data_IF_474421567880
#
_entry.id   IF_474421567880
#
_cell.length_a   1.000
_cell.length_b   1.000
_cell.length_c   1.000
_cell.angle_alpha   90.00
_cell.angle_beta   90.00
_cell.angle_gamma   90.00
#
_symmetry.space_group_name_H-M   'P 1'
#
loop_
_entity.id
_entity.type
_entity.pdbx_description
1 polymer ?
#
# COMPACT_ATOMS: atom_id res chain seq x y z
N UNK A 1 -15.48 23.88 -13.22
CA UNK A 1 -14.92 23.32 -12.35
C UNK A 1 -15.47 22.56 -11.42
N UNK A 2 -15.79 21.12 -11.32
CA UNK A 2 -16.78 20.37 -10.59
C UNK A 2 -16.33 20.76 -9.01
N UNK A 3 -18.13 20.82 -8.15
CA UNK A 3 -17.91 20.98 -6.72
C UNK A 3 -16.52 19.92 -6.00
N UNK A 4 -16.31 19.61 -6.39
CA UNK A 4 -15.37 17.90 -5.86
C UNK A 4 -14.05 18.33 -6.20
N UNK A 5 -13.86 19.12 -6.99
CA UNK A 5 -12.44 19.45 -7.31
C UNK A 5 -11.72 20.75 -6.33
N UNK A 6 -12.35 21.56 -5.39
CA UNK A 6 -11.80 22.20 -4.73
C UNK A 6 -11.86 21.64 -2.78
N UNK A 7 -12.05 20.19 -2.90
CA UNK A 7 -11.87 19.81 -1.25
C UNK A 7 -10.31 19.41 -0.82
N UNK A 8 -10.49 19.11 0.26
CA UNK A 8 -9.36 18.60 1.35
C UNK A 8 -9.42 17.60 1.89
N UNK A 9 -8.92 16.27 2.26
CA UNK A 9 -8.96 14.95 2.90
C UNK A 9 -8.37 15.02 4.34
N UNK A 10 -8.85 15.09 5.25
CA UNK A 10 -7.77 14.85 6.46
C UNK A 10 -7.73 13.27 6.54
N UNK A 11 -6.53 12.66 6.86
CA UNK A 11 -6.04 11.31 6.53
C UNK A 11 -6.37 11.19 8.30
N UNK A 12 -6.27 11.91 8.79
CA UNK A 12 -6.39 11.71 10.70
C UNK A 12 -8.01 11.11 10.76
N UNK A 13 -9.23 12.05 10.58
CA UNK A 13 -10.48 12.16 10.96
C UNK A 13 -11.42 11.82 9.88
N UNK A 14 -10.93 11.55 8.33
CA UNK A 14 -11.59 11.85 7.14
C UNK A 14 -12.53 12.43 7.13
N UNK A 15 -12.34 13.48 7.62
CA UNK A 15 -13.08 14.89 7.62
C UNK A 15 -12.72 15.27 6.10
N UNK A 16 -13.67 15.93 5.06
CA UNK A 16 -13.75 16.57 3.70
C UNK A 16 -14.65 17.80 3.83
N UNK A 17 -13.58 18.87 3.21
CA UNK A 17 -14.42 20.16 3.51
C UNK A 17 -13.47 21.17 2.42
N UNK A 18 -14.42 22.45 1.93
CA UNK A 18 -13.58 22.98 0.64
C UNK A 18 -12.22 23.44 0.84
N UNK A 19 -11.06 23.32 0.22
CA UNK A 19 -9.80 23.66 -0.28
C UNK A 19 -9.60 25.26 -0.40
N UNK A 20 -9.72 25.74 1.23
CA UNK A 20 -9.22 27.39 1.63
C UNK A 20 -7.47 27.65 1.44
N UNK A 21 -7.37 28.59 1.29
CA UNK A 21 -6.22 29.10 -0.02
C UNK A 21 -5.00 29.14 1.55
N UNK A 22 -5.43 29.10 2.59
CA UNK A 22 -4.27 28.89 3.43
C UNK A 22 -4.38 27.85 4.41
N UNK A 23 -3.26 27.64 4.68
CA UNK A 23 -2.56 26.06 5.01
C UNK A 23 -3.28 24.64 4.49
N UNK A 24 -2.85 23.06 4.40
CA UNK A 24 -3.95 22.00 4.59
C UNK A 24 -4.08 21.75 5.66
N UNK A 25 -4.50 22.16 6.47
CA UNK A 25 -4.81 21.80 8.02
C UNK A 25 -6.39 21.55 8.31
N UNK A 26 -6.76 20.34 8.53
CA UNK A 26 -8.02 19.94 8.76
C UNK A 26 -8.64 20.52 10.24
N UNK A 27 -10.27 21.11 9.86
CA UNK A 27 -10.55 22.42 11.00
C UNK A 27 -11.17 21.32 12.30
N UNK A 28 -11.45 20.19 11.22
CA UNK A 28 -12.32 19.63 12.56
C UNK A 28 -11.20 18.61 13.87
N UNK A 29 -9.95 18.72 13.17
CA UNK A 29 -8.96 17.80 14.31
C UNK A 29 -7.60 18.92 14.36
N UNK A 30 -7.36 19.69 13.40
CA UNK A 30 -5.45 20.35 13.67
C UNK A 30 -4.58 19.97 12.35
N UNK A 31 -5.03 18.83 12.20
CA UNK A 31 -3.64 18.32 11.26
C UNK A 31 -3.45 18.93 10.35
N UNK A 32 -2.20 19.00 9.96
CA UNK A 32 -1.74 19.97 9.37
C UNK A 32 -1.12 19.86 7.53
N UNK A 33 -1.50 18.34 7.53
CA UNK A 33 -0.97 18.05 6.18
C UNK A 33 -2.12 16.90 5.13
N UNK A 34 -3.12 17.60 5.67
CA UNK A 34 -4.07 17.38 4.60
C UNK A 34 -3.76 17.34 3.22
N UNK A 35 -5.23 16.56 2.41
CA UNK A 35 -4.28 16.30 1.07
C UNK A 35 -5.65 16.75 0.22
N UNK A 36 -5.02 17.08 -1.23
CA UNK A 36 -6.64 17.58 -1.98
C UNK A 36 -7.17 15.94 -1.96
N UNK A 37 -8.43 15.99 -2.05
CA UNK A 37 -9.20 15.00 -1.82
C UNK A 37 -9.49 14.66 -3.72
N UNK A 38 -9.71 13.19 -3.94
CA UNK A 38 -10.67 13.05 -5.24
C UNK A 38 -11.53 12.05 -5.00
N UNK A 39 -12.64 12.28 -5.62
CA UNK A 39 -13.65 11.79 -5.50
C UNK A 39 -13.99 10.67 -6.25
N UNK A 40 -14.15 9.76 -5.40
CA UNK A 40 -14.73 8.17 -5.97
C UNK A 40 -15.56 8.12 -6.86
N UNK A 41 -16.07 7.50 -7.83
CA UNK A 41 -17.46 7.51 -8.74
C UNK A 41 -18.42 7.11 -7.55
N UNK A 42 -19.58 7.39 -7.69
CA UNK A 42 -20.38 6.71 -6.65
C UNK A 42 -20.89 5.58 -7.44
N UNK A 43 -21.07 5.30 -8.86
CA UNK A 43 -21.37 4.16 -9.95
C UNK A 43 -20.53 2.59 -9.48
N UNK A 44 -18.66 3.10 -9.89
CA UNK A 44 -17.96 2.18 -9.12
C UNK A 44 -17.77 2.07 -7.88
N UNK A 45 -18.09 2.77 -6.69
CA UNK A 45 -18.24 2.22 -5.01
C UNK A 45 -19.56 1.74 -5.03
N UNK A 46 -20.54 1.65 -5.66
CA UNK A 46 -21.75 1.00 -5.96
C UNK A 46 -21.59 -0.59 -6.28
N UNK A 47 -20.67 -0.72 -7.13
CA UNK A 47 -20.47 -1.92 -7.83
C UNK A 47 -19.49 -2.86 -6.22
N UNK A 48 -18.44 -2.14 -5.91
CA UNK A 48 -17.89 -2.87 -4.82
C UNK A 48 -18.95 -3.18 -3.28
N UNK A 49 -20.14 -2.57 -2.74
CA UNK A 49 -20.64 -2.22 -2.20
C UNK A 49 -21.52 -3.28 -2.29
N UNK A 50 -22.20 -3.39 -3.61
CA UNK A 50 -22.86 -4.37 -3.91
C UNK A 50 -22.04 -6.20 -4.05
N UNK A 51 -20.94 -6.50 -4.25
CA UNK A 51 -20.40 -7.48 -4.42
C UNK A 51 -19.50 -8.11 -3.09
N UNK A 52 -19.48 -7.11 -2.39
CA UNK A 52 -19.80 -7.22 -0.55
C UNK A 52 -21.17 -8.06 0.07
N UNK A 53 -22.03 -6.94 -0.26
CA UNK A 53 -23.54 -7.60 0.43
C UNK A 53 -23.95 -8.63 0.38
N UNK A 54 -23.28 -9.32 -1.70
CA UNK A 54 -24.28 -10.34 -1.98
C UNK A 54 -22.79 -11.47 -2.07
N UNK A 55 -21.70 -11.31 -1.58
CA UNK A 55 -20.14 -12.05 -1.21
C UNK A 55 -21.08 -13.13 -0.40
N UNK A 56 -19.92 -14.22 -0.04
CA UNK A 56 -19.63 -15.26 0.57
C UNK A 56 -18.64 -14.85 1.49
N UNK A 57 -18.76 -16.30 2.35
CA UNK A 57 -17.93 -15.45 3.67
C UNK A 57 -16.20 -15.15 3.09
N UNK A 58 -14.93 -14.41 4.11
CA UNK A 58 -13.85 -14.21 3.26
C UNK A 58 -13.21 -15.48 3.83
N UNK A 59 -12.19 -16.42 2.71
CA UNK A 59 -11.43 -17.53 3.06
C UNK A 59 -9.61 -16.98 2.97
N UNK A 60 -9.69 -17.50 4.11
CA UNK A 60 -7.70 -17.77 3.91
C UNK A 60 -7.24 -18.87 3.02
N UNK A 61 -6.65 -18.12 2.23
CA UNK A 61 -5.61 -19.14 1.24
C UNK A 61 -4.17 -19.05 1.82
N UNK A 62 -3.61 -20.59 1.82
CA UNK A 62 -2.80 -20.90 2.35
C UNK A 62 -1.36 -21.16 1.69
N UNK A 63 -1.90 -21.16 0.20
CA UNK A 63 -0.64 -21.15 -0.52
C UNK A 63 0.66 -20.04 -0.50
N UNK A 64 0.21 -18.59 -0.08
CA UNK A 64 1.09 -17.75 0.08
C UNK A 64 2.35 -17.86 0.97
N UNK A 65 1.55 -18.53 2.23
CA UNK A 65 2.47 -19.04 3.31
C UNK A 65 3.31 -20.37 3.57
N UNK A 66 2.56 -21.14 2.29
CA UNK A 66 3.02 -22.19 2.11
C UNK A 66 4.57 -21.86 0.84
N UNK A 67 4.23 -21.39 0.35
CA UNK A 67 5.83 -20.74 -0.73
C UNK A 67 6.45 -19.93 0.17
N UNK A 68 6.52 -19.50 1.33
CA UNK A 68 7.84 -18.55 2.17
C UNK A 68 7.84 -19.39 3.46
N UNK A 69 6.80 -20.18 3.54
CA UNK A 69 7.38 -21.54 4.81
C UNK A 69 9.09 -20.91 5.38
N UNK A 70 9.90 -21.26 4.73
CA UNK A 70 11.10 -21.52 4.78
C UNK A 70 11.58 -19.95 5.25
N UNK A 71 10.93 -19.01 5.09
CA UNK A 71 11.33 -17.55 5.43
C UNK A 71 10.65 -16.89 5.95
N UNK A 72 9.48 -17.91 6.99
CA UNK A 72 8.58 -16.81 7.80
C UNK A 72 9.40 -16.63 9.14
N UNK A 73 9.71 -15.42 9.96
CA UNK A 73 10.17 -15.48 11.01
C UNK A 73 9.96 -16.96 12.16
N UNK A 74 11.64 -16.70 12.75
CA UNK A 74 12.03 -17.81 13.21
C UNK A 74 10.48 -17.92 15.06
N UNK A 75 10.57 -16.27 15.36
CA UNK A 75 9.56 -16.36 16.09
C UNK A 75 8.22 -16.77 15.63
N UNK A 76 6.88 -17.72 16.56
CA UNK A 76 6.04 -17.91 16.01
C UNK A 76 4.69 -17.15 16.50
N UNK A 77 5.02 -16.05 17.48
CA UNK A 77 4.49 -15.41 18.20
C UNK A 77 3.59 -14.34 17.58
N UNK A 78 4.71 -13.91 16.69
CA UNK A 78 5.00 -12.63 15.96
C UNK A 78 3.83 -13.13 14.94
N UNK A 79 4.39 -14.63 13.89
CA UNK A 79 3.36 -14.71 12.82
C UNK A 79 1.98 -14.87 13.19
N UNK A 80 1.86 -15.32 14.54
CA UNK A 80 0.37 -15.80 14.86
C UNK A 80 -0.30 -14.75 15.27
N UNK A 81 0.37 -14.03 15.93
CA UNK A 81 -0.33 -12.72 16.47
C UNK A 81 -1.56 -11.91 15.17
N UNK A 82 -0.22 -11.56 14.52
CA UNK A 82 -0.54 -10.91 12.62
C UNK A 82 -1.53 -11.27 12.05
N UNK A 83 -1.74 -12.90 11.65
CA UNK A 83 -2.58 -13.82 11.15
C UNK A 83 -3.98 -14.07 11.82
N UNK A 84 -3.91 -13.67 13.29
CA UNK A 84 -5.00 -13.41 13.82
C UNK A 84 -5.90 -12.34 14.13
N UNK A 85 -5.04 -11.06 13.91
CA UNK A 85 -5.18 -9.67 13.49
C UNK A 85 -6.22 -9.48 12.26
N UNK A 86 -5.19 -10.30 10.99
CA UNK A 86 -5.83 -9.92 9.79
C UNK A 86 -7.23 -10.92 9.39
N UNK A 87 -7.28 -11.95 10.16
CA UNK A 87 -8.51 -12.98 10.51
C UNK A 87 -9.53 -12.44 10.98
N UNK A 88 -9.65 -11.39 12.30
CA UNK A 88 -10.08 -10.86 12.77
C UNK A 88 -10.91 -9.86 11.71
N UNK A 89 -9.96 -8.99 11.12
CA UNK A 89 -10.32 -7.75 10.19
C UNK A 89 -11.69 -8.41 9.25
N UNK A 90 -10.98 -9.61 8.79
CA UNK A 90 -11.47 -10.09 7.29
C UNK A 90 -13.85 -10.71 7.87
N UNK A 91 -13.32 -11.35 8.89
CA UNK A 91 -14.32 -11.11 10.05
C UNK A 91 -15.17 -10.47 10.02
N UNK A 92 -14.92 -9.22 10.72
CA UNK A 92 -15.31 -8.18 10.80
C UNK A 92 -16.01 -7.39 9.56
N UNK A 93 -15.76 -7.27 8.58
CA UNK A 93 -15.89 -7.62 7.39
C UNK A 93 -17.24 -7.99 6.98
N UNK A 94 -17.00 -9.20 7.09
CA UNK A 94 -17.87 -10.49 6.99
C UNK A 94 -19.41 -10.41 7.92
N UNK A 95 -19.34 -9.85 9.05
CA UNK A 95 -20.09 -9.54 10.27
C UNK A 95 -21.08 -8.29 9.69
N UNK A 96 -20.21 -7.08 9.45
CA UNK A 96 -20.60 -6.08 9.02
C UNK A 96 -21.19 -5.37 7.68
N UNK A 97 -21.54 -6.58 6.82
CA UNK A 97 -22.04 -6.13 5.31
C UNK A 97 -22.80 -5.21 5.47
N UNK A 98 -23.76 -5.19 6.27
CA UNK A 98 -25.10 -4.12 6.04
C UNK A 98 -24.35 -2.58 6.11
N UNK A 99 -23.48 -2.43 6.80
CA UNK A 99 -22.34 -1.06 7.60
C UNK A 99 -21.34 -0.97 5.81
N UNK A 100 -21.15 -1.97 5.24
CA UNK A 100 -19.81 -1.89 4.05
C UNK A 100 -19.74 -0.60 3.63
N UNK A 101 -20.76 -0.05 3.28
CA UNK A 101 -20.83 1.45 2.44
C UNK A 101 -20.69 2.58 3.53
N UNK A 102 -20.48 2.28 4.68
CA UNK A 102 -19.46 2.84 5.74
C UNK A 102 -18.37 2.79 5.68
N UNK A 103 -18.11 1.68 5.42
CA UNK A 103 -16.16 1.30 5.68
C UNK A 103 -15.69 1.77 4.16
N UNK A 104 -16.09 1.69 3.03
CA UNK A 104 -15.66 1.85 1.73
C UNK A 104 -15.55 3.74 2.07
N UNK A 105 -14.70 4.39 1.47
CA UNK A 105 -14.22 5.97 1.71
C UNK A 105 -15.13 6.28 0.07
N UNK A 106 -15.63 7.39 0.79
CA UNK A 106 -16.29 8.27 -0.97
C UNK A 106 -15.01 8.97 -1.54
N UNK A 107 -13.66 9.35 -0.80
CA UNK A 107 -12.36 10.20 -1.24
C UNK A 107 -11.51 9.37 -1.16
N UNK A 108 -10.37 9.77 -1.92
CA UNK A 108 -9.18 9.41 -1.83
C UNK A 108 -7.86 10.41 -1.84
N UNK A 109 -7.11 10.32 -1.60
CA UNK A 109 -5.81 11.48 -2.06
C UNK A 109 -5.82 11.49 -3.63
N UNK A 110 -5.35 12.61 -4.22
CA UNK A 110 -4.82 13.18 -4.96
C UNK A 110 -3.47 13.35 -5.20
N UNK A 111 -2.68 12.56 -5.15
CA UNK A 111 -1.19 12.37 -5.15
C UNK A 111 -0.50 13.85 -5.65
N UNK A 112 -1.23 14.03 -6.88
CA UNK A 112 -0.65 14.44 -8.25
C UNK A 112 -1.46 15.87 -7.93
N UNK A 113 -2.06 16.31 -7.49
CA UNK A 113 -2.81 18.09 -7.00
C UNK A 113 -1.70 18.09 -5.58
N UNK A 114 -2.00 17.11 -4.95
CA UNK A 114 -1.47 17.50 -3.48
C UNK A 114 0.36 17.79 -3.74
N UNK A 115 0.80 16.83 -4.52
CA UNK A 115 2.12 17.30 -4.54
C UNK A 115 2.79 18.45 -5.74
N UNK A 116 1.64 18.78 -6.97
CA UNK A 116 2.34 19.66 -7.64
C UNK A 116 3.66 18.39 -8.61
N UNK A 117 3.28 17.70 -8.39
CA UNK A 117 4.72 16.76 -9.44
C UNK A 117 4.04 15.82 -9.94
N UNK A 118 3.77 16.34 -11.53
CA UNK A 118 3.39 15.61 -12.76
C UNK A 118 4.27 13.65 -12.46
N UNK A 119 3.67 12.44 -12.38
CA UNK A 119 4.15 11.45 -12.11
C UNK A 119 5.44 11.24 -13.25
N UNK A 120 6.52 11.23 -12.93
CA UNK A 120 7.86 10.61 -13.05
C UNK A 120 7.83 9.15 -12.52
N UNK A 121 6.98 8.32 -12.67
CA UNK A 121 6.89 7.25 -12.09
C UNK A 121 5.13 6.60 -12.38
N UNK A 122 4.60 6.67 -13.35
CA UNK A 122 3.70 5.29 -14.14
C UNK A 122 3.57 5.70 -15.53
N UNK A 123 4.57 5.68 -16.62
CA UNK A 123 3.98 5.37 -17.93
C UNK A 123 2.95 4.80 -18.23
N UNK A 124 2.10 5.02 -17.86
CA UNK A 124 0.56 4.14 -18.19
C UNK A 124 -0.02 5.01 -19.63
N UNK A 125 0.70 4.60 -20.60
CA UNK A 125 0.19 4.72 -21.90
C UNK A 125 -1.01 3.61 -22.15
N UNK A 126 -2.14 4.78 -22.62
CA UNK A 126 -3.57 4.69 -22.85
C UNK A 126 -4.66 4.55 -21.85
N UNK A 127 -5.84 4.82 -21.15
CA UNK A 127 -6.77 4.84 -20.14
C UNK A 127 -7.55 3.44 -20.37
N UNK A 128 -7.61 2.30 -20.06
CA UNK A 128 -7.73 1.09 -20.55
C UNK A 128 -9.30 0.87 -18.87
N UNK A 129 -10.46 1.29 -19.70
CA UNK A 129 -11.11 0.87 -18.32
C UNK A 129 -11.28 -0.15 -17.52
N UNK A 130 -10.27 -0.86 -17.64
CA UNK A 130 -10.25 -1.78 -16.19
C UNK A 130 -9.27 -1.98 -15.48
N UNK A 131 -8.38 -0.84 -15.60
CA UNK A 131 -7.75 -0.43 -15.13
C UNK A 131 -8.01 0.60 -13.83
N UNK A 132 -9.26 1.50 -14.68
CA UNK A 132 -10.25 2.51 -13.46
C UNK A 132 -10.57 1.24 -12.17
N UNK A 133 -11.32 0.09 -12.83
CA UNK A 133 -12.10 -0.72 -11.42
C UNK A 133 -10.83 -1.37 -10.69
N UNK A 134 -10.00 -1.86 -11.07
CA UNK A 134 -8.75 -1.92 -10.27
C UNK A 134 -8.05 -1.00 -9.53
N UNK A 135 -7.85 -0.08 -9.81
CA UNK A 135 -7.44 0.78 -8.97
C UNK A 135 -8.18 1.55 -8.21
N UNK A 136 -9.75 1.38 -8.42
CA UNK A 136 -10.57 1.90 -7.09
C UNK A 136 -10.68 0.83 -6.12
N UNK A 137 -10.69 -0.71 -6.71
CA UNK A 137 -10.64 -1.30 -5.95
C UNK A 137 -9.91 -1.40 -4.82
N UNK A 138 -8.34 -1.08 -5.16
CA UNK A 138 -7.41 -0.86 -4.13
C UNK A 138 -7.63 0.31 -3.29
N UNK A 139 -8.13 1.33 -3.51
CA UNK A 139 -8.70 2.15 -2.70
C UNK A 139 -9.39 2.05 -1.55
N UNK A 140 -10.63 1.32 -2.29
CA UNK A 140 -11.70 0.95 -1.18
C UNK A 140 -11.13 0.62 -0.16
N UNK A 141 -10.65 -1.02 -0.81
CA UNK A 141 -10.10 -2.19 0.55
C UNK A 141 -9.21 -1.55 1.52
N UNK A 142 -8.11 -0.43 0.92
CA UNK A 142 -7.30 -0.25 1.68
C UNK A 142 -8.39 0.76 2.83
N UNK A 143 -8.91 1.73 2.20
CA UNK A 143 -9.84 2.71 3.74
C UNK A 143 -10.47 2.12 3.73
N UNK A 144 -11.22 0.85 3.98
CA UNK A 144 -11.89 -0.34 4.67
C UNK A 144 -10.96 -1.22 5.42
N UNK A 145 -9.72 -1.52 5.50
CA UNK A 145 -8.85 -1.83 5.91
C UNK A 145 -8.36 -1.18 7.44
N UNK A 146 -7.62 0.16 6.75
CA UNK A 146 -7.64 1.14 7.57
C UNK A 146 -8.37 1.89 8.55
N UNK A 147 -9.19 1.62 8.25
CA UNK A 147 -10.69 1.87 9.37
C UNK A 147 -10.69 0.82 10.66
N UNK A 148 -11.18 -0.44 9.92
CA UNK A 148 -11.38 -1.63 10.42
C UNK A 148 -10.13 -2.16 11.25
N UNK A 149 -8.77 -1.71 10.95
CA UNK A 149 -7.60 -1.67 11.81
C UNK A 149 -7.45 -0.50 12.85
N UNK A 150 -7.65 0.37 12.88
CA UNK A 150 -8.44 1.82 13.89
C UNK A 150 -8.40 1.49 14.83
N UNK A 151 -8.89 0.49 14.83
CA UNK A 151 -9.99 -0.26 16.71
C UNK A 151 -8.99 -0.65 16.68
N UNK A 152 -7.98 -1.47 16.18
CA UNK A 152 -6.70 -2.34 17.38
C UNK A 152 -5.69 -2.01 17.82
N UNK A 153 -5.39 -1.76 18.92
CA UNK A 153 -4.30 -0.92 19.33
C UNK A 153 -2.79 -2.29 18.76
N UNK A 154 -2.84 -3.06 18.31
CA UNK A 154 -1.68 -3.67 17.67
C UNK A 154 -1.66 -3.07 15.94
N UNK A 155 -2.23 -1.75 15.65
CA UNK A 155 -2.14 -1.20 14.25
C UNK A 155 -2.32 -0.01 14.53
N UNK A 156 -1.23 0.86 13.80
CA UNK A 156 -1.09 2.21 13.70
C UNK A 156 -0.95 2.39 12.25
N UNK A 157 -1.86 3.16 11.77
CA UNK A 157 -2.28 4.09 10.20
C UNK A 157 -1.11 4.98 10.04
N UNK A 158 -0.60 5.09 9.03
CA UNK A 158 0.56 6.30 8.36
C UNK A 158 -0.38 6.94 7.81
N UNK A 159 0.12 8.37 8.21
CA UNK A 159 -1.14 9.61 7.30
C UNK A 159 -0.22 10.69 6.89
N UNK A 160 0.95 9.99 6.85
CA UNK A 160 2.24 11.54 6.08
C UNK A 160 3.31 10.50 5.79
N UNK A 161 3.54 10.74 4.27
CA UNK A 161 4.68 9.81 4.01
C UNK A 161 5.66 10.45 4.23
N UNK A 162 6.45 9.04 4.70
CA UNK A 162 7.96 9.54 5.41
C UNK A 162 8.91 9.95 3.83
N UNK A 163 9.12 11.76 3.78
CA UNK A 163 10.18 12.13 2.61
C UNK A 163 11.78 12.01 3.23
N UNK A 164 12.37 11.00 2.40
CA UNK A 164 14.11 10.64 2.70
C UNK A 164 14.61 11.90 1.57
N UNK A 165 15.61 12.08 2.37
CA UNK A 165 16.61 12.95 1.58
C UNK A 165 17.88 11.28 1.37
N UNK A 166 17.94 10.35 0.02
CA UNK A 166 18.71 9.63 0.57
C UNK A 166 20.26 9.99 -0.23
N UNK A 167 21.20 9.61 -0.15
CA UNK A 167 22.59 9.91 -0.85
C UNK A 167 22.73 9.00 -1.97
N UNK A 168 22.48 9.39 -3.22
CA UNK A 168 22.37 8.09 -4.36
C UNK A 168 23.40 6.69 -4.34
N UNK A 169 24.15 7.02 -3.79
CA UNK A 169 25.53 5.70 -3.36
C UNK A 169 24.15 4.83 -2.58
N UNK A 170 23.45 4.55 -1.84
CA UNK A 170 23.08 3.67 -1.14
C UNK A 170 22.29 2.50 -1.94
N UNK A 171 21.42 3.60 -3.10
CA UNK A 171 20.34 3.08 -4.02
C UNK A 171 21.26 2.32 -5.42
N UNK A 172 22.55 2.82 -5.46
CA UNK A 172 23.42 1.82 -6.27
C UNK A 172 23.62 0.79 -6.02
N UNK A 173 24.24 0.55 -4.38
CA UNK A 173 24.21 -0.68 -4.02
C UNK A 173 22.92 -1.84 -3.61
N UNK A 174 21.86 -0.94 -3.46
CA UNK A 174 20.46 -1.86 -3.31
C UNK A 174 19.93 -2.94 -4.65
N UNK A 175 20.40 -1.80 -5.67
CA UNK A 175 20.23 -1.94 -6.74
C UNK A 175 21.14 -2.96 -7.30
N UNK A 176 22.61 -3.02 -7.34
CA UNK A 176 23.60 -3.97 -7.83
C UNK A 176 23.49 -4.89 -7.19
N UNK A 177 22.79 -5.34 -5.64
CA UNK A 177 22.27 -6.59 -4.77
C UNK A 177 20.68 -7.33 -5.15
N UNK A 178 20.11 -6.37 -6.06
CA UNK A 178 19.18 -6.75 -7.06
C UNK A 178 19.00 -6.94 -8.16
N UNK A 179 19.50 -7.69 -8.72
CA UNK A 179 19.72 -8.09 -10.03
C UNK A 179 18.14 -7.94 -11.05
N UNK A 180 18.01 -6.89 -11.75
CA UNK A 180 16.62 -7.09 -13.16
C UNK A 180 15.64 -7.95 -13.03
N UNK A 181 14.88 -7.34 -11.84
CA UNK A 181 13.49 -8.02 -11.30
C UNK A 181 12.78 -7.17 -12.41
N UNK A 182 12.95 -5.92 -13.00
CA UNK A 182 12.37 -5.36 -13.93
C UNK A 182 12.89 -5.27 -14.73
N UNK A 183 13.01 -6.40 -15.87
CA UNK A 183 13.39 -6.22 -17.07
C UNK A 183 13.16 -5.15 -18.21
N UNK A 184 14.26 -4.71 -18.42
CA UNK A 184 14.32 -3.96 -19.72
C UNK A 184 13.40 -4.64 -20.79
N UNK A 185 12.24 -4.32 -21.05
CA UNK A 185 11.85 -5.02 -22.84
C UNK A 185 13.19 -4.01 -23.65
N UNK A 186 13.40 -5.79 -23.96
CA UNK A 186 13.93 -5.18 -25.35
C UNK A 186 13.70 -4.66 -26.20
N UNK A 187 13.66 -3.32 -26.31
CA UNK A 187 13.93 -2.14 -27.16
C UNK A 187 15.31 -1.91 -27.24
N UNK A 188 16.10 -2.83 -28.00
CA UNK A 188 16.91 -2.58 -29.09
C UNK A 188 16.74 -1.18 -29.95
N UNK A 189 16.82 0.13 -29.95
CA UNK A 189 16.99 0.99 -31.10
C UNK A 189 17.58 2.72 -30.35
N UNK A 190 18.89 2.78 -30.44
CA UNK A 190 19.42 3.92 -31.15
C UNK A 190 19.96 5.20 -29.76
N UNK A 191 20.91 5.09 -29.64
CA UNK A 191 21.77 5.92 -29.42
C UNK A 191 21.42 7.60 -29.36
N UNK A 192 21.26 8.25 -27.92
CA UNK A 192 21.06 9.84 -27.63
C UNK A 192 22.13 9.67 -26.63
N UNK A 193 23.28 10.44 -26.68
CA UNK A 193 24.42 11.14 -25.77
C UNK A 193 23.59 12.18 -24.79
N UNK A 194 22.82 11.74 -23.73
CA UNK A 194 22.65 12.90 -22.30
C UNK A 194 23.76 13.56 -21.84
N UNK A 195 24.05 14.35 -22.27
CA UNK A 195 25.32 15.59 -21.85
C UNK A 195 25.40 15.11 -20.30
N UNK A 196 26.36 14.79 -19.55
CA UNK A 196 26.77 14.54 -18.19
C UNK A 196 26.89 16.05 -17.52
N UNK A 197 25.80 17.33 -17.38
CA UNK A 197 25.63 18.42 -16.51
C UNK A 197 23.74 18.40 -16.11
N UNK A 198 24.19 18.36 -14.69
CA UNK A 198 23.24 18.44 -13.77
C UNK A 198 22.28 17.71 -13.64
N UNK A 199 22.65 16.40 -13.25
CA UNK A 199 21.64 15.28 -12.36
C UNK A 199 21.74 16.20 -10.84
N UNK A 200 20.43 16.83 -10.19
CA UNK A 200 20.97 16.94 -8.97
C UNK A 200 20.28 15.53 -8.34
N UNK A 201 21.67 14.93 -7.19
CA UNK A 201 21.16 13.81 -6.95
C UNK A 201 21.04 13.37 -5.71
N UNK A 202 20.14 14.09 -5.58
CA UNK A 202 18.92 13.76 -4.21
C UNK A 202 17.67 13.44 -5.04
N UNK A 203 17.72 11.91 -4.85
CA UNK A 203 16.72 11.30 -5.11
C UNK A 203 15.55 11.23 -3.66
N UNK A 204 15.00 12.12 -3.95
CA UNK A 204 13.53 11.86 -2.78
C UNK A 204 13.04 10.45 -2.56
N UNK A 205 12.76 9.54 -2.11
CA UNK A 205 12.65 8.69 -1.58
C UNK A 205 11.08 8.60 -0.45
N UNK A 206 9.78 8.43 -1.64
CA UNK A 206 9.17 8.39 -0.51
C UNK A 206 8.71 6.57 0.07
N UNK A 207 8.42 7.12 1.57
CA UNK A 207 8.69 5.66 1.89
C UNK A 207 6.89 5.86 2.83
N UNK A 208 6.05 5.18 2.53
CA UNK A 208 4.68 5.26 3.14
C UNK A 208 4.08 3.65 3.13
N UNK A 209 4.19 2.82 4.11
CA UNK A 209 3.51 1.45 4.31
C UNK A 209 2.34 1.96 4.68
N UNK A 210 1.20 0.68 4.10
CA UNK A 210 -0.16 1.23 4.36
C UNK A 210 -0.75 0.70 5.67
N UNK A 211 -0.11 0.09 6.32
CA UNK A 211 0.14 0.76 8.09
C UNK A 211 1.34 0.10 9.08
N UNK A 212 1.51 0.10 10.14
CA UNK A 212 2.10 -0.45 10.99
C UNK A 212 1.71 -1.44 12.01
N UNK A 213 2.16 -3.11 12.15
CA UNK A 213 1.53 -3.68 12.88
C UNK A 213 2.92 -3.65 14.60
N UNK A 214 2.35 -3.28 15.83
CA UNK A 214 3.02 -3.07 16.66
C UNK A 214 2.89 -4.22 17.19
N UNK A 215 4.36 -4.94 17.53
CA UNK A 215 4.55 -6.34 18.13
C UNK A 215 6.05 -5.69 18.93
N UNK A 216 5.59 -6.18 20.26
CA UNK A 216 6.93 -6.52 21.24
C UNK A 216 7.87 -5.28 21.33
N UNK A 217 7.26 -3.83 21.18
CA UNK A 217 8.11 -2.64 20.74
C UNK A 217 9.04 -2.39 19.59
N UNK A 218 8.23 -3.30 18.74
CA UNK A 218 8.72 -3.28 16.88
C UNK A 218 7.77 -2.82 16.12
N UNK A 219 8.18 -1.95 15.28
CA UNK A 219 6.97 -1.14 14.19
C UNK A 219 7.15 -1.83 13.09
N UNK A 220 6.70 -2.81 12.43
CA UNK A 220 6.78 -3.81 11.27
C UNK A 220 5.42 -3.51 10.46
N UNK A 221 6.56 -2.42 9.11
CA UNK A 221 5.78 -2.17 7.86
C UNK A 221 4.74 -3.18 7.70
N UNK A 222 3.32 -2.77 7.61
CA UNK A 222 2.28 -3.65 6.48
C UNK A 222 2.08 -3.21 4.86
N UNK A 223 2.22 -4.18 4.01
CA UNK A 223 1.81 -3.79 2.72
C UNK A 223 0.33 -4.45 2.79
N UNK A 224 -0.51 -3.41 1.98
CA UNK A 224 -2.04 -4.07 1.57
C UNK A 224 -1.61 -4.45 -0.06
N UNK A 225 -2.07 -5.24 -0.62
CA UNK A 225 -2.67 -5.69 -2.01
C UNK A 225 -3.99 -6.68 -2.38
N UNK A 226 -4.33 -5.49 -3.15
CA UNK A 226 -5.68 -6.18 -3.93
C UNK A 226 -5.46 -6.80 -5.19
N UNK A 227 -5.11 -7.94 -5.32
CA UNK A 227 -5.91 -8.49 -7.01
C UNK A 227 -7.58 -9.01 -7.60
N UNK A 228 -7.28 -8.73 -8.84
CA UNK A 228 -8.68 -9.19 -9.23
C UNK A 228 -8.80 -10.68 -9.59
N UNK A 229 -10.11 -11.05 -10.02
CA UNK A 229 -10.18 -12.80 -10.00
C UNK A 229 -9.27 -13.08 -10.87
N UNK A 230 -8.53 -14.20 -10.46
CA UNK A 230 -7.32 -15.15 -10.73
C UNK A 230 -5.85 -14.49 -11.05
N UNK A 231 -6.12 -13.41 -10.02
CA UNK A 231 -4.65 -12.70 -9.61
C UNK A 231 -3.95 -12.82 -8.53
N UNK A 232 -4.77 -14.11 -7.99
CA UNK A 232 -3.65 -15.06 -6.77
C UNK A 232 -2.51 -15.74 -6.96
N UNK A 233 -1.46 -15.44 -7.96
CA UNK A 233 -0.17 -16.37 -8.64
C UNK A 233 0.84 -15.77 -8.42
N UNK A 234 1.72 -16.89 -8.31
CA UNK A 234 2.89 -16.71 -7.94
C UNK A 234 3.73 -15.59 -8.07
N UNK A 235 3.82 -15.17 -9.34
CA UNK A 235 4.31 -13.90 -10.33
C UNK A 235 4.16 -12.87 -9.31
N UNK A 236 2.47 -12.53 -9.28
CA UNK A 236 2.18 -11.23 -8.01
C UNK A 236 2.60 -11.54 -6.50
N UNK A 237 2.43 -12.07 -6.17
CA UNK A 237 2.78 -12.64 -4.90
C UNK A 237 4.73 -11.69 -4.70
N UNK A 238 5.38 -12.34 -5.60
CA UNK A 238 6.76 -12.07 -5.70
C UNK A 238 6.91 -10.59 -5.42
N UNK A 239 5.98 -9.93 -6.53
CA UNK A 239 6.23 -8.46 -6.77
C UNK A 239 5.87 -7.38 -5.20
N UNK A 240 4.42 -8.03 -4.89
CA UNK A 240 4.15 -7.99 -3.22
C UNK A 240 5.70 -8.07 -2.40
N UNK A 241 6.00 -9.22 -2.20
CA UNK A 241 7.34 -9.71 -1.22
C UNK A 241 8.65 -8.79 -1.22
N UNK A 242 9.03 -8.77 -2.94
CA UNK A 242 9.99 -7.22 -2.95
C UNK A 242 9.53 -5.99 -2.45
N UNK A 243 8.24 -5.69 -2.72
CA UNK A 243 7.99 -4.22 -2.15
C UNK A 243 8.12 -4.36 -0.82
N UNK A 244 7.06 -5.35 0.13
CA UNK A 244 7.10 -5.11 1.25
C UNK A 244 8.53 -5.96 2.29
N UNK A 245 9.57 -6.10 1.49
CA UNK A 245 10.79 -5.88 1.72
C UNK A 245 11.71 -4.15 1.58
N UNK A 246 11.69 -4.11 0.55
CA UNK A 246 11.52 -2.78 0.26
C UNK A 246 11.78 -1.65 1.88
N UNK A 247 10.58 -1.80 2.05
CA UNK A 247 9.90 -1.25 3.45
C UNK A 247 10.52 -1.83 4.68
N UNK A 248 10.88 -2.93 4.84
CA UNK A 248 11.24 -3.78 6.12
C UNK A 248 12.87 -2.72 6.28
N UNK A 249 13.72 -3.05 4.90
CA UNK A 249 15.07 -2.18 4.97
C UNK A 249 14.80 -1.05 5.21
N UNK A 250 14.44 -0.27 4.72
CA UNK A 250 13.79 1.37 5.26
C UNK A 250 12.94 1.59 6.40
N UNK A 251 12.33 0.78 6.85
CA UNK A 251 11.47 0.64 8.52
C UNK A 251 13.16 0.97 9.28
N UNK A 252 14.22 -0.03 9.26
CA UNK A 252 15.55 -0.43 9.88
C UNK A 252 16.29 0.71 9.80
N UNK A 253 16.35 1.30 8.26
CA UNK A 253 17.48 2.49 8.59
C UNK A 253 17.05 3.78 9.11
N UNK A 254 15.73 3.85 8.80
CA UNK A 254 15.44 5.18 9.38
C UNK A 254 14.28 5.38 10.85
N UNK A 255 14.00 4.23 10.67
CA UNK A 255 13.14 4.63 12.35
C UNK A 255 13.75 3.58 13.15
N UNK A 256 14.78 2.48 13.31
CA UNK A 256 15.74 2.01 14.22
C UNK A 256 14.32 1.12 14.77
N UNK A 257 13.47 1.14 14.51
CA UNK A 257 11.91 0.27 15.35
C UNK A 257 11.91 -1.06 15.28
N UNK A 258 12.37 -1.49 13.79
CA UNK A 258 11.90 -2.54 13.26
C UNK A 258 13.23 -3.39 13.25
N UNK A 259 14.29 -3.97 14.36
CA UNK A 259 15.54 -4.45 14.50
C UNK A 259 15.64 -5.75 13.69
N UNK A 260 14.73 -6.60 13.37
CA UNK A 260 14.75 -8.16 13.21
C UNK A 260 14.71 -7.53 11.76
N UNK A 261 14.63 -6.85 10.85
CA UNK A 261 13.87 -6.13 9.73
C UNK A 261 12.50 -7.13 9.05
N UNK A 262 11.52 -7.25 10.07
CA UNK A 262 10.13 -7.84 9.32
C UNK A 262 9.91 -7.04 8.69
N UNK A 263 8.82 -7.89 7.64
CA UNK A 263 7.62 -6.93 6.66
C UNK A 263 6.84 -7.63 6.67
N UNK A 264 5.32 -7.01 6.80
CA UNK A 264 3.57 -7.67 6.89
C UNK A 264 3.53 -7.72 5.49
N UNK A 265 2.47 -8.68 4.62
CA UNK A 265 2.16 -8.38 3.46
C UNK A 265 0.58 -8.73 3.49
N UNK A 266 -0.26 -8.16 3.55
CA UNK A 266 -1.78 -8.81 3.22
C UNK A 266 -2.28 -9.00 1.77
N UNK A 267 -2.90 -9.87 1.10
CA UNK A 267 -3.44 -9.73 0.35
C UNK A 267 -5.05 -10.02 -0.14
N UNK A 268 -5.68 -9.49 -0.49
CA UNK A 268 -7.07 -9.64 -0.69
C UNK A 268 -7.55 -9.68 -2.35
N UNK A 269 -8.34 -10.66 -2.44
CA UNK A 269 -9.28 -11.00 -3.84
C UNK A 269 -10.47 -10.91 -3.58
N UNK A 270 -11.25 -9.57 -3.65
CA UNK A 270 -12.77 -9.75 -3.41
C UNK A 270 -13.05 -10.37 -3.83
N UNK A 271 -13.32 -10.43 -5.91
CA UNK A 271 -13.80 -11.40 -6.45
C UNK A 271 -14.14 -12.70 -6.18
N UNK A 272 -12.75 -13.26 -5.35
CA UNK A 272 -12.80 -14.92 -4.94
C UNK A 272 -13.24 -14.93 -3.75
N UNK A 273 -13.36 -13.72 -2.86
CA UNK A 273 -13.51 -13.95 -1.35
C UNK A 273 -12.48 -14.75 -0.70
N UNK A 274 -11.05 -14.22 -1.34
CA UNK A 274 -9.91 -15.11 -0.71
C UNK A 274 -8.65 -14.10 0.21
N UNK A 275 -8.08 -14.38 1.22
CA UNK A 275 -7.11 -13.62 1.53
C UNK A 275 -6.30 -14.38 2.08
N UNK A 276 -4.91 -13.47 1.91
CA UNK A 276 -3.96 -14.42 2.19
C UNK A 276 -2.63 -13.11 3.35
N UNK A 277 -2.17 -13.52 3.85
CA UNK A 277 -1.19 -12.76 4.39
C UNK A 277 -0.10 -13.49 4.93
N UNK A 278 1.40 -12.80 5.18
CA UNK A 278 2.12 -13.23 5.58
C UNK A 278 3.22 -12.73 6.86
N UNK A 279 3.78 -12.63 7.65
CA UNK A 279 5.15 -11.96 7.65
C UNK A 279 6.15 -12.77 7.66
N UNK A 280 7.29 -11.65 7.15
CA UNK A 280 8.88 -12.15 6.13
C UNK A 280 9.67 -11.56 6.73
N UNK A 281 10.43 -12.35 6.45
CA UNK A 281 12.41 -11.90 7.52
C UNK A 281 12.92 -11.65 6.39
N UNK A 282 14.52 -11.09 6.80
CA UNK A 282 15.23 -10.71 5.44
C UNK A 282 15.54 -12.08 4.84
N UNK A 283 15.19 -13.23 5.09
CA UNK A 283 15.55 -14.42 3.91
C UNK A 283 14.90 -14.35 3.41
N UNK A 284 13.89 -13.89 3.09
CA UNK A 284 13.02 -14.46 2.04
C UNK A 284 13.83 -13.99 0.82
N UNK A 285 14.96 -12.52 0.47
CA UNK A 285 15.88 -12.34 -0.25
C UNK A 285 16.27 -13.47 -1.58
N UNK A 286 16.18 -14.41 -0.64
CA UNK A 286 16.56 -16.04 -1.47
C UNK A 286 16.02 -16.13 -2.38
N UNK A 287 14.74 -15.66 -2.20
CA UNK A 287 13.09 -16.01 -3.25
C UNK A 287 13.25 -15.26 -4.55
N UNK A 288 14.23 -13.96 -4.08
CA UNK A 288 14.30 -12.70 -4.92
C UNK A 288 14.86 -12.58 -5.73
N UNK A 289 16.27 -12.88 -5.43
CA UNK A 289 17.32 -12.87 -6.42
C UNK A 289 17.91 -13.96 -6.80
N UNK A 290 16.43 -15.23 -6.97
CA UNK A 290 17.05 -16.27 -7.93
C UNK A 290 15.92 -16.05 -8.98
#
# INVERSE_FOLDING_TARGET
>A
MSQFDNLYLCPRCEHTDLLHAEDMICDKCGFKHCFVAKHISSSDRRYWVDLELNGDAWRKEKRVATMVKQHLPKDKNITKSFEKLVSQMFASLSTNKDQIDSYFPEFTRDYKRTTGKRNKGWKSSKPNLRQGRAVTRGLLYEGAFNRILSEHDQFQPVFTPAIMLEDATLWKELKSNGDDLFGSADDEDDDLFASDDDIDETELIYFEPDGWFLHEGQKIPIEFKTYGEGGLVRKNFLKGFSQSRRYASLSDSYHGENPNHYSALIICCPEERKFACVMLDDRIGKILGS
#
